data_IF_276648969268
#
_entry.id   IF_276648969268
#
_cell.length_a   1.000
_cell.length_b   1.000
_cell.length_c   1.000
_cell.angle_alpha   90.00
_cell.angle_beta   90.00
_cell.angle_gamma   90.00
#
_symmetry.space_group_name_H-M   'P 1'
#
loop_
_entity.id
_entity.type
_entity.pdbx_description
1 polymer ?
#
# COMPACT_ATOMS: atom_id res chain seq x y z
N UNK A 1 25.18 -7.69 -1.27
CA UNK A 1 23.48 -7.18 -0.66
C UNK A 1 22.89 -7.76 -0.02
N UNK A 2 22.42 -9.18 -0.39
CA UNK A 2 21.46 -9.90 0.65
C UNK A 2 22.28 -10.00 2.30
N UNK A 3 23.58 -10.30 2.55
CA UNK A 3 24.30 -10.00 3.77
C UNK A 3 24.14 -8.94 4.11
N UNK A 4 23.89 -7.93 3.54
CA UNK A 4 23.44 -6.55 4.55
C UNK A 4 21.81 -5.87 4.09
N UNK A 5 21.04 -6.90 3.60
CA UNK A 5 19.62 -6.95 3.45
C UNK A 5 19.32 -5.37 2.98
N UNK A 6 20.13 -5.00 1.66
CA UNK A 6 20.19 -3.40 1.16
C UNK A 6 19.58 -4.15 -0.44
N UNK A 7 18.96 -2.92 -1.11
CA UNK A 7 18.94 -3.26 -2.54
C UNK A 7 19.55 -1.94 -3.39
N UNK A 8 19.88 -1.98 -4.18
CA UNK A 8 20.48 -1.20 -5.71
C UNK A 8 19.41 -0.42 -5.84
N UNK A 9 19.43 0.92 -6.10
CA UNK A 9 18.68 1.99 -6.57
C UNK A 9 19.59 2.21 -7.86
N UNK A 10 18.65 2.06 -9.32
CA UNK A 10 19.61 2.05 -10.27
C UNK A 10 18.56 3.17 -11.00
N UNK A 11 19.04 4.20 -12.32
CA UNK A 11 18.35 4.16 -13.24
C UNK A 11 18.66 3.97 -14.46
N UNK A 12 17.58 3.13 -14.90
CA UNK A 12 17.60 2.18 -15.83
C UNK A 12 17.36 2.69 -17.45
N UNK A 13 18.29 1.97 -18.66
CA UNK A 13 17.77 2.80 -19.95
C UNK A 13 17.11 0.95 -20.54
N UNK A 14 16.31 0.56 -21.30
CA UNK A 14 16.66 -0.48 -21.75
C UNK A 14 16.74 -0.26 -22.80
N UNK A 15 16.65 0.57 -23.98
CA UNK A 15 17.07 0.80 -24.89
C UNK A 15 17.54 2.21 -25.55
N UNK A 16 17.90 2.60 -26.10
CA UNK A 16 18.70 3.90 -26.77
C UNK A 16 17.25 4.90 -27.17
N UNK A 17 17.18 5.92 -26.78
CA UNK A 17 16.41 6.80 -26.77
C UNK A 17 14.98 6.76 -26.41
N UNK A 18 14.97 5.49 -24.83
CA UNK A 18 13.69 5.24 -24.38
C UNK A 18 14.00 6.48 -23.15
N UNK A 19 12.90 7.13 -22.54
CA UNK A 19 12.43 7.41 -20.99
C UNK A 19 13.42 6.64 -19.57
N UNK A 20 14.21 6.97 -19.23
CA UNK A 20 15.08 6.50 -18.08
C UNK A 20 14.47 6.72 -16.54
N UNK A 21 13.96 5.29 -16.51
CA UNK A 21 13.40 4.86 -15.17
C UNK A 21 14.21 4.73 -13.81
N UNK A 22 13.79 4.83 -12.97
CA UNK A 22 14.39 4.52 -11.80
C UNK A 22 13.90 3.17 -11.32
N UNK A 23 14.61 2.33 -11.02
CA UNK A 23 14.75 0.78 -10.51
C UNK A 23 15.41 0.65 -9.71
N UNK A 24 14.77 -0.55 -8.73
CA UNK A 24 15.20 -1.02 -7.62
C UNK A 24 15.80 -2.69 -7.62
N UNK A 25 16.98 -2.44 -7.53
CA UNK A 25 17.99 -3.88 -7.97
C UNK A 25 17.90 -4.97 -6.60
N UNK A 26 16.47 -5.83 -6.22
CA UNK A 26 16.34 -6.11 -5.60
C UNK A 26 17.83 -7.86 -5.72
N UNK A 27 18.31 -8.27 -4.69
CA UNK A 27 19.27 -9.09 -5.20
C UNK A 27 18.69 -11.07 -4.39
N UNK A 28 18.49 -11.55 -5.40
CA UNK A 28 18.19 -12.81 -5.23
C UNK A 28 19.16 -13.98 -4.98
N UNK A 29 19.50 -14.75 -4.18
CA UNK A 29 19.95 -15.65 -3.84
C UNK A 29 19.70 -17.31 -5.03
N UNK A 30 20.69 -18.13 -5.42
CA UNK A 30 19.83 -19.28 -5.91
C UNK A 30 18.89 -20.38 -4.75
N UNK A 31 18.00 -20.62 -5.25
CA UNK A 31 17.36 -21.74 -4.54
C UNK A 31 17.17 -22.65 -5.23
N UNK A 32 17.77 -23.46 -5.03
CA UNK A 32 17.69 -24.93 -5.81
C UNK A 32 16.96 -25.96 -5.58
N UNK A 33 15.46 -25.43 -6.30
CA UNK A 33 14.35 -27.02 -5.69
C UNK A 33 14.91 -27.97 -6.24
N UNK A 34 14.19 -29.64 -5.48
CA UNK A 34 14.57 -30.61 -5.73
C UNK A 34 14.04 -31.27 -7.28
N UNK A 35 12.67 -30.46 -7.54
CA UNK A 35 11.82 -30.72 -8.58
C UNK A 35 12.52 -29.75 -10.13
N UNK A 36 13.73 -29.68 -10.10
CA UNK A 36 14.33 -28.74 -11.03
C UNK A 36 13.60 -27.33 -11.59
N UNK A 37 12.63 -26.76 -11.08
CA UNK A 37 12.78 -25.31 -10.69
C UNK A 37 13.87 -24.73 -9.91
N UNK A 38 14.33 -23.60 -10.54
CA UNK A 38 15.22 -23.44 -9.63
C UNK A 38 15.39 -21.27 -9.96
N UNK A 39 15.22 -21.02 -8.68
CA UNK A 39 15.12 -19.54 -8.23
C UNK A 39 16.65 -19.26 -9.02
N UNK A 40 16.53 -18.71 -9.76
CA UNK A 40 18.36 -18.15 -11.08
C UNK A 40 18.69 -17.17 -9.59
N UNK A 41 20.01 -17.41 -9.48
CA UNK A 41 20.71 -16.01 -8.87
C UNK A 41 20.71 -15.14 -9.73
N UNK A 42 20.96 -13.47 -9.17
CA UNK A 42 20.83 -12.58 -10.21
C UNK A 42 20.57 -11.30 -9.15
N UNK A 43 19.77 -10.35 -9.82
CA UNK A 43 18.88 -9.05 -9.54
C UNK A 43 17.81 -9.27 -10.07
N UNK A 44 16.55 -8.85 -9.20
CA UNK A 44 14.96 -8.73 -9.80
C UNK A 44 15.47 -7.29 -10.21
N UNK A 45 15.07 -6.49 -11.34
CA UNK A 45 14.80 -5.41 -11.55
C UNK A 45 13.47 -4.77 -11.36
N UNK A 46 13.22 -4.32 -10.16
CA UNK A 46 11.88 -3.58 -9.78
C UNK A 46 12.15 -1.94 -10.02
N UNK A 47 10.74 -1.94 -11.16
CA UNK A 47 10.30 -0.65 -11.42
C UNK A 47 9.47 0.26 -10.79
N UNK A 48 10.14 1.32 -10.38
CA UNK A 48 9.31 2.16 -9.31
C UNK A 48 8.50 3.33 -9.91
N UNK A 49 7.89 3.61 -9.40
CA UNK A 49 6.44 4.48 -10.24
C UNK A 49 6.74 5.92 -9.71
N UNK A 50 6.95 7.01 -10.70
CA UNK A 50 7.07 8.09 -10.85
C UNK A 50 5.81 8.08 -10.02
N UNK A 51 5.95 9.71 -9.86
CA UNK A 51 4.89 10.58 -8.76
C UNK A 51 3.75 10.28 -9.57
N UNK A 52 3.57 10.86 -11.10
CA UNK A 52 2.31 10.48 -11.78
C UNK A 52 1.91 9.46 -12.23
N UNK A 53 2.65 8.11 -11.59
CA UNK A 53 2.00 6.78 -11.57
C UNK A 53 0.56 6.85 -10.22
N UNK A 54 1.59 7.09 -8.86
CA UNK A 54 0.88 7.33 -8.15
C UNK A 54 -0.34 7.56 -7.99
N UNK A 55 -1.35 7.01 -7.78
CA UNK A 55 -3.16 7.79 -7.50
C UNK A 55 -3.28 7.83 -6.04
N UNK A 56 -4.13 9.09 -5.69
CA UNK A 56 -4.36 9.22 -4.37
C UNK A 56 -5.22 7.98 -4.21
N UNK A 57 -5.47 8.20 -3.12
CA UNK A 57 -7.06 6.80 -2.19
C UNK A 57 -8.02 7.79 -2.29
N UNK A 58 -8.42 7.56 -2.57
CA UNK A 58 -10.05 8.00 -2.61
C UNK A 58 -10.99 8.31 -1.17
N UNK A 59 -10.73 7.67 -0.47
CA UNK A 59 -11.07 7.00 1.60
C UNK A 59 -9.79 7.18 1.92
N UNK A 60 -10.02 8.62 2.66
CA UNK A 60 -8.94 8.99 3.79
C UNK A 60 -9.57 8.21 5.43
N UNK A 61 -10.94 7.98 5.47
CA UNK A 61 -11.02 6.99 6.85
C UNK A 61 -11.38 5.66 6.53
N UNK A 62 -10.79 4.71 7.69
CA UNK A 62 -10.17 3.36 7.61
C UNK A 62 -11.18 3.14 8.62
N UNK A 63 -11.68 1.61 8.43
CA UNK A 63 -12.86 0.89 9.85
C UNK A 63 -11.65 -0.30 10.19
N UNK A 64 -11.65 -0.12 11.56
CA UNK A 64 -10.56 -1.38 12.39
C UNK A 64 -11.75 -2.05 12.61
N UNK A 65 -11.88 -3.48 12.85
CA UNK A 65 -12.15 -4.71 13.33
C UNK A 65 -11.62 -4.90 14.53
N UNK A 66 -12.64 -5.52 15.18
CA UNK A 66 -12.50 -5.85 16.63
C UNK A 66 -11.36 -7.07 16.20
N UNK A 67 -10.37 -7.31 17.60
CA UNK A 67 -9.90 -8.59 17.54
C UNK A 67 -10.65 -9.93 17.60
N UNK A 68 -11.61 -10.08 17.86
CA UNK A 68 -12.59 -11.41 18.38
C UNK A 68 -13.23 -11.44 16.85
N UNK A 69 -13.37 -10.36 16.05
CA UNK A 69 -13.95 -10.43 14.19
C UNK A 69 -12.74 -11.13 13.52
N UNK A 70 -11.39 -10.71 14.19
CA UNK A 70 -9.94 -11.20 13.07
C UNK A 70 -9.88 -12.53 13.69
N UNK A 71 -9.90 -12.93 15.04
CA UNK A 71 -9.75 -14.06 15.63
C UNK A 71 -11.21 -15.08 15.00
N UNK A 72 -11.87 -15.23 14.86
CA UNK A 72 -13.08 -15.37 14.13
C UNK A 72 -12.52 -15.76 12.16
N UNK A 73 -12.29 -14.78 11.62
CA UNK A 73 -11.35 -14.58 10.32
C UNK A 73 -10.34 -15.35 9.96
N UNK A 74 -9.28 -15.65 11.44
CA UNK A 74 -8.72 -16.44 10.88
C UNK A 74 -8.80 -17.53 10.70
N UNK A 75 -9.88 -18.20 11.55
CA UNK A 75 -9.94 -19.73 11.49
C UNK A 75 -10.78 -20.55 10.64
N UNK A 76 -11.37 -18.97 9.29
CA UNK A 76 -11.62 -20.18 8.49
C UNK A 76 -10.87 -19.85 6.91
N UNK A 77 -9.86 -18.72 7.51
CA UNK A 77 -8.80 -18.34 6.24
C UNK A 77 -7.68 -19.77 6.43
N UNK A 78 -7.33 -19.78 7.93
CA UNK A 78 -6.49 -21.35 8.13
C UNK A 78 -7.07 -21.97 7.07
N UNK A 79 -8.81 -22.85 7.42
CA UNK A 79 -9.12 -24.11 6.27
C UNK A 79 -8.66 -23.62 4.82
N UNK A 80 -9.10 -22.52 4.30
CA UNK A 80 -8.86 -22.02 2.71
C UNK A 80 -7.40 -21.72 2.24
N UNK A 81 -6.47 -22.07 3.11
CA UNK A 81 -5.06 -21.72 2.96
C UNK A 81 -4.57 -23.01 1.52
N UNK A 82 -4.10 -22.88 0.93
CA UNK A 82 -3.77 -24.01 -0.23
C UNK A 82 -2.86 -25.17 1.45
N UNK A 83 -2.99 -26.20 0.39
CA UNK A 83 -2.14 -27.23 1.59
C UNK A 83 -0.59 -27.19 1.41
N UNK A 84 0.02 -26.67 0.53
CA UNK A 84 1.77 -26.20 0.31
C UNK A 84 2.32 -24.61 1.08
N UNK A 85 1.51 -23.85 1.70
CA UNK A 85 1.82 -22.60 2.14
C UNK A 85 2.15 -21.89 1.20
N UNK A 86 2.62 -22.21 -0.10
CA UNK A 86 2.55 -21.05 -1.10
C UNK A 86 2.00 -21.14 -2.49
N UNK A 87 1.51 -19.97 -2.82
CA UNK A 87 0.81 -20.42 -4.06
C UNK A 87 1.79 -20.59 -5.45
N UNK A 88 1.06 -21.75 -5.79
CA UNK A 88 1.99 -22.38 -7.03
C UNK A 88 1.33 -21.55 -8.73
N UNK A 89 3.03 -20.87 -8.96
CA UNK A 89 2.35 -20.18 -10.12
C UNK A 89 1.91 -20.88 -11.74
N UNK A 90 2.15 -22.30 -11.62
CA UNK A 90 1.38 -22.68 -12.35
C UNK A 90 0.67 -23.38 -12.66
N UNK A 91 -0.08 -23.47 -11.76
CA UNK A 91 -1.27 -24.30 -11.76
C UNK A 91 -2.57 -23.36 -12.27
N UNK A 92 -2.51 -22.37 -12.86
CA UNK A 92 -3.42 -21.52 -13.15
C UNK A 92 -3.51 -20.68 -14.56
N UNK A 93 -3.27 -21.54 -15.59
CA UNK A 93 -3.05 -21.54 -17.16
C UNK A 93 -4.26 -20.02 -17.47
N UNK A 94 -4.22 -19.79 -18.39
CA UNK A 94 -5.04 -18.23 -18.77
C UNK A 94 -6.00 -18.99 -19.29
N UNK A 95 -7.15 -18.71 -19.01
CA UNK A 95 -8.39 -19.40 -19.88
C UNK A 95 -8.52 -18.79 -21.16
N UNK A 96 -8.39 -17.26 -21.57
CA UNK A 96 -8.67 -17.18 -22.67
C UNK A 96 -7.96 -18.24 -24.08
N UNK A 97 -7.07 -17.87 -23.48
CA UNK A 97 -5.67 -18.88 -24.70
C UNK A 97 -6.26 -20.40 -24.05
N UNK A 98 -6.42 -21.15 -23.24
CA UNK A 98 -6.34 -22.11 -23.34
C UNK A 98 -8.01 -22.41 -23.92
N UNK A 99 -8.96 -21.42 -23.99
CA UNK A 99 -9.49 -21.93 -24.84
C UNK A 99 -9.93 -21.51 -26.42
N UNK A 100 -9.19 -20.47 -26.73
CA UNK A 100 -8.60 -20.78 -28.22
C UNK A 100 -7.58 -21.83 -28.54
N UNK A 101 -6.52 -22.34 -27.70
CA UNK A 101 -6.09 -23.30 -28.26
C UNK A 101 -7.01 -25.01 -28.20
N UNK A 102 -7.44 -24.42 -27.64
CA UNK A 102 -9.03 -25.94 -27.74
C UNK A 102 -9.38 -25.91 -28.34
N UNK A 103 -10.13 -25.18 -29.21
CA UNK A 103 -11.05 -24.47 -30.35
C UNK A 103 -10.07 -24.30 -31.65
N UNK A 104 -8.79 -24.22 -31.25
CA UNK A 104 -8.20 -24.24 -32.77
C UNK A 104 -7.42 -25.79 -32.73
N UNK A 105 -7.19 -26.41 -32.22
CA UNK A 105 -7.58 -28.39 -31.69
C UNK A 105 -8.29 -28.79 -32.09
N UNK A 106 -9.85 -28.31 -31.87
CA UNK A 106 -11.07 -29.08 -32.48
C UNK A 106 -10.88 -28.82 -33.92
N UNK A 107 -11.20 -27.63 -33.91
CA UNK A 107 -10.85 -27.18 -35.68
C UNK A 107 -9.55 -28.03 -36.37
N UNK A 108 -8.60 -28.02 -36.24
CA UNK A 108 -7.34 -29.07 -36.96
C UNK A 108 -7.95 -30.50 -36.96
N UNK A 109 -8.70 -30.48 -35.59
CA UNK A 109 -9.04 -32.21 -36.05
C UNK A 109 -10.38 -32.11 -36.80
N UNK A 110 -11.06 -31.55 -36.97
CA UNK A 110 -12.45 -31.16 -37.20
C UNK A 110 -13.46 -31.86 -36.26
N UNK A 111 -13.44 -31.83 -35.23
CA UNK A 111 -14.35 -32.34 -34.19
C UNK A 111 -15.35 -31.13 -34.34
N UNK A 112 -16.21 -31.02 -33.34
CA UNK A 112 -17.07 -30.20 -32.90
C UNK A 112 -16.34 -29.55 -31.16
N UNK A 113 -16.45 -28.36 -31.61
CA UNK A 113 -15.96 -27.85 -30.27
C UNK A 113 -17.27 -27.49 -29.24
N UNK A 114 -18.02 -28.01 -27.77
CA UNK A 114 -18.88 -28.05 -26.89
C UNK A 114 -17.97 -26.95 -25.73
N UNK A 115 -18.26 -25.32 -26.30
CA UNK A 115 -18.21 -24.55 -24.80
C UNK A 115 -18.28 -24.69 -24.02
N UNK A 116 -19.57 -25.78 -23.29
CA UNK A 116 -19.57 -25.54 -22.12
C UNK A 116 -18.68 -27.01 -21.30
N UNK A 117 -18.20 -27.82 -22.34
CA UNK A 117 -16.95 -28.90 -21.64
C UNK A 117 -15.85 -28.01 -21.18
N UNK A 118 -15.18 -26.90 -21.49
CA UNK A 118 -14.30 -26.24 -20.93
C UNK A 118 -14.18 -25.83 -19.69
N UNK A 119 -13.40 -26.40 -18.74
CA UNK A 119 -12.97 -26.44 -17.42
C UNK A 119 -12.13 -25.06 -17.20
N UNK A 120 -12.84 -23.90 -16.42
CA UNK A 120 -11.83 -22.47 -16.54
C UNK A 120 -11.09 -23.32 -14.96
N UNK A 121 -10.37 -23.56 -14.86
CA UNK A 121 -9.07 -23.58 -13.47
C UNK A 121 -9.70 -22.15 -12.88
N UNK A 122 -9.28 -21.17 -13.08
CA UNK A 122 -9.17 -19.90 -12.26
C UNK A 122 -10.35 -19.61 -11.50
N UNK A 123 -11.89 -20.54 -11.93
CA UNK A 123 -12.68 -20.57 -11.24
C UNK A 123 -12.66 -20.56 -9.32
N UNK A 124 -12.97 -19.73 -8.35
CA UNK A 124 -12.98 -20.85 -6.83
C UNK A 124 -13.85 -21.94 -7.06
N UNK A 125 -13.45 -22.73 -6.70
CA UNK A 125 -14.30 -24.25 -5.99
C UNK A 125 -14.91 -24.00 -5.03
N UNK A 126 -15.87 -23.69 -5.14
CA UNK A 126 -17.53 -22.73 -4.34
C UNK A 126 -17.80 -23.95 -3.53
N UNK A 127 -18.22 -25.69 -4.29
CA UNK A 127 -18.48 -26.09 -2.80
C UNK A 127 -17.54 -26.85 -2.43
N UNK A 128 -16.23 -27.17 -2.87
CA UNK A 128 -15.13 -27.14 -1.72
C UNK A 128 -14.89 -26.26 -0.76
N UNK A 129 -14.83 -24.53 -0.65
CA UNK A 129 -15.10 -23.93 0.08
C UNK A 129 -16.05 -24.08 0.84
N UNK A 130 -17.73 -23.93 0.43
CA UNK A 130 -18.53 -24.39 1.19
C UNK A 130 -18.56 -25.48 2.30
N UNK A 131 -18.27 -25.96 1.61
CA UNK A 131 -17.84 -27.68 2.90
C UNK A 131 -16.91 -27.70 4.03
N UNK A 132 -15.82 -26.96 3.64
CA UNK A 132 -14.55 -27.02 4.29
C UNK A 132 -15.08 -25.80 5.73
N UNK A 133 -15.62 -24.64 4.87
CA UNK A 133 -15.28 -23.37 6.61
C UNK A 133 -17.02 -23.00 5.63
N UNK A 134 -18.30 -22.82 5.38
CA UNK A 134 -19.37 -22.50 5.34
C UNK A 134 -19.80 -22.46 6.65
N UNK A 135 -19.62 -23.04 7.78
CA UNK A 135 -20.48 -22.66 9.08
C UNK A 135 -19.80 -21.71 9.74
N UNK A 136 -18.28 -21.57 9.65
CA UNK A 136 -17.38 -20.62 10.34
C UNK A 136 -17.48 -19.58 9.23
N UNK A 137 -17.79 -19.25 8.26
CA UNK A 137 -18.42 -18.12 7.78
C UNK A 137 -19.54 -17.44 7.96
N UNK A 138 -20.82 -18.41 8.05
CA UNK A 138 -21.66 -17.47 8.72
C UNK A 138 -21.88 -17.72 10.59
N UNK A 139 -20.92 -18.20 11.15
CA UNK A 139 -20.33 -17.06 12.02
C UNK A 139 -19.61 -15.88 12.23
N UNK A 140 -19.00 -16.07 11.35
CA UNK A 140 -17.98 -14.60 11.62
C UNK A 140 -18.93 -13.55 10.85
N UNK A 141 -20.12 -13.77 9.57
CA UNK A 141 -20.79 -13.30 9.37
C UNK A 141 -22.25 -12.56 10.42
N UNK A 142 -22.80 -13.37 10.84
CA UNK A 142 -23.15 -12.78 12.29
C UNK A 142 -22.78 -11.98 13.00
N UNK A 143 -21.74 -12.65 13.48
CA UNK A 143 -20.84 -11.05 14.08
C UNK A 143 -20.45 -10.39 13.68
N UNK A 144 -19.83 -9.98 12.57
CA UNK A 144 -19.53 -8.84 11.57
C UNK A 144 -20.97 -7.86 11.69
N UNK A 145 -22.47 -8.62 11.30
CA UNK A 145 -23.68 -7.73 11.62
C UNK A 145 -24.16 -7.35 12.84
N UNK A 146 -23.72 -7.44 13.94
CA UNK A 146 -23.53 -7.22 15.15
C UNK A 146 -22.75 -6.34 15.74
N UNK A 147 -21.46 -6.12 14.74
CA UNK A 147 -20.43 -5.10 15.06
C UNK A 147 -21.13 -3.68 14.65
N UNK A 148 -21.54 -2.65 15.56
CA UNK A 148 -22.34 -1.22 15.02
C UNK A 148 -20.91 -0.39 14.82
N UNK A 149 -19.68 -0.41 15.42
CA UNK A 149 -18.83 0.35 15.50
C UNK A 149 -17.59 0.04 14.70
N UNK A 150 -17.11 -0.04 13.68
CA UNK A 150 -15.44 0.08 13.32
C UNK A 150 -14.89 1.31 13.57
N UNK A 151 -14.31 0.96 14.68
CA UNK A 151 -12.61 2.74 14.74
C UNK A 151 -12.41 3.20 13.20
N UNK A 152 -13.10 4.64 13.21
CA UNK A 152 -12.59 5.67 12.17
C UNK A 152 -11.32 5.64 12.66
N UNK A 153 -10.08 5.44 11.25
CA UNK A 153 -8.82 5.44 11.68
C UNK A 153 -8.23 6.44 10.33
N UNK A 154 -7.37 7.49 10.65
CA UNK A 154 -7.31 8.29 9.36
C UNK A 154 -6.10 7.46 8.61
N UNK A 155 -6.49 7.47 7.25
CA UNK A 155 -5.11 6.81 6.84
C UNK A 155 -4.30 7.87 6.61
N UNK A 156 -2.92 7.52 6.11
CA UNK A 156 -1.72 8.80 6.04
C UNK A 156 -2.04 9.01 4.41
N UNK A 157 -2.09 10.09 4.49
CA UNK A 157 -2.68 10.73 2.85
C UNK A 157 -1.25 11.22 2.47
N UNK A 158 -0.52 9.91 1.66
CA UNK A 158 0.48 9.83 1.37
C UNK A 158 0.44 10.28 -0.44
N UNK A 159 0.75 11.30 -0.66
CA UNK A 159 0.34 11.86 -2.37
C UNK A 159 0.21 13.95 -2.67
N UNK A 160 0.11 14.62 -1.34
CA UNK A 160 -0.15 16.06 -1.45
C UNK A 160 1.39 16.67 -1.71
N UNK A 161 1.98 16.94 -2.66
CA UNK A 161 2.75 17.57 -3.06
C UNK A 161 3.06 18.82 -2.13
N UNK A 162 3.60 18.72 -1.01
CA UNK A 162 3.81 19.49 0.30
C UNK A 162 3.77 20.67 -0.74
N UNK A 163 2.65 21.33 -0.21
CA UNK A 163 2.73 22.80 0.08
C UNK A 163 3.41 23.01 1.60
N UNK A 164 4.51 24.04 1.61
CA UNK A 164 4.59 24.19 3.03
C UNK A 164 3.06 24.66 3.86
N UNK A 165 2.70 23.90 4.61
CA UNK A 165 1.76 24.18 5.41
C UNK A 165 2.08 25.77 6.37
N UNK A 166 1.38 26.69 6.29
CA UNK A 166 1.21 28.67 6.18
C UNK A 166 0.74 28.25 7.85
N UNK A 167 -0.02 27.03 8.03
CA UNK A 167 -0.52 27.53 9.20
C UNK A 167 -0.25 26.05 10.22
N UNK A 168 0.35 27.39 11.24
CA UNK A 168 0.92 26.74 12.44
C UNK A 168 -0.37 26.59 13.89
N UNK A 169 -0.20 25.53 14.09
CA UNK A 169 -1.33 25.11 15.14
C UNK A 169 -1.02 25.77 16.27
N UNK A 170 -1.62 26.55 16.81
CA UNK A 170 -1.60 26.98 18.12
C UNK A 170 -0.90 26.62 19.41
N UNK A 171 -1.26 25.05 19.97
CA UNK A 171 -0.97 24.17 21.00
C UNK A 171 0.47 24.40 20.40
N UNK A 172 1.20 23.63 19.27
CA UNK A 172 2.13 23.14 19.10
C UNK A 172 2.93 24.51 19.20
N UNK A 173 3.07 25.63 19.65
CA UNK A 173 3.62 27.38 19.45
C UNK A 173 3.46 27.68 20.73
N UNK A 174 2.80 27.16 21.52
CA UNK A 174 2.85 27.10 22.84
C UNK A 174 3.66 26.05 23.69
N UNK A 175 4.17 25.26 23.20
CA UNK A 175 5.35 24.07 23.49
C UNK A 175 6.52 24.44 23.05
N UNK A 176 6.38 25.10 21.85
CA UNK A 176 7.94 25.28 21.16
C UNK A 176 8.64 26.57 22.16
N UNK A 177 7.36 27.82 22.45
CA UNK A 177 7.75 28.77 23.60
C UNK A 177 8.32 28.30 24.74
N UNK A 178 7.81 27.20 25.23
CA UNK A 178 8.05 26.90 26.70
C UNK A 178 9.23 26.23 26.90
N UNK A 179 9.90 25.68 25.48
CA UNK A 179 11.57 24.79 25.54
C UNK A 179 12.01 25.76 24.86
N UNK A 180 11.81 26.82 24.43
CA UNK A 180 12.70 27.90 23.96
C UNK A 180 13.24 27.62 22.76
N UNK A 181 12.43 27.16 21.86
CA UNK A 181 12.57 26.79 20.49
C UNK A 181 12.35 27.15 19.28
N UNK A 182 11.75 28.86 19.62
CA UNK A 182 11.22 29.08 18.69
C UNK A 182 12.05 29.74 17.25
N UNK A 183 12.95 29.69 17.85
CA UNK A 183 14.25 30.67 16.59
C UNK A 183 14.46 28.59 15.36
N UNK A 184 14.07 28.32 15.75
CA UNK A 184 13.37 26.65 14.22
C UNK A 184 12.87 26.93 13.84
N UNK A 185 11.23 27.74 13.96
CA UNK A 185 10.24 28.01 12.92
C UNK A 185 10.96 29.16 12.11
N UNK A 186 10.03 28.84 10.69
CA UNK A 186 10.58 29.58 9.68
C UNK A 186 9.93 30.95 9.51
N UNK A 187 10.49 31.93 9.27
CA UNK A 187 10.21 33.05 8.87
C UNK A 187 8.68 33.17 8.68
N UNK A 188 8.20 32.65 7.86
CA UNK A 188 7.42 32.09 7.06
C UNK A 188 5.34 32.07 8.15
N UNK A 189 6.56 31.44 9.08
CA UNK A 189 5.18 30.36 9.62
C UNK A 189 5.31 31.34 10.91
N UNK A 190 6.17 32.20 11.69
CA UNK A 190 6.00 33.11 12.52
C UNK A 190 5.37 34.39 11.70
N UNK A 191 5.28 34.88 10.84
CA UNK A 191 4.77 35.74 10.14
C UNK A 191 2.94 35.49 9.91
N UNK A 192 3.11 34.52 9.40
CA UNK A 192 1.50 33.49 9.50
C UNK A 192 0.62 33.32 10.91
N UNK A 193 1.62 33.34 11.92
CA UNK A 193 1.30 33.63 13.29
C UNK A 193 0.90 35.10 13.56
N UNK A 194 1.72 35.90 13.20
CA UNK A 194 1.93 37.17 13.56
C UNK A 194 0.61 37.81 12.77
N UNK A 195 -0.41 37.51 11.24
CA UNK A 195 -1.31 38.05 10.66
C UNK A 195 -2.37 37.33 11.22
N UNK A 196 -2.97 36.12 11.77
CA UNK A 196 -3.38 35.63 12.54
C UNK A 196 -3.77 36.28 13.48
N UNK A 197 -3.00 36.67 14.68
CA UNK A 197 -3.35 37.49 15.68
C UNK A 197 -3.32 38.58 15.51
N UNK A 198 -3.39 39.78 14.60
CA UNK A 198 -3.24 40.90 14.19
C UNK A 198 -2.53 41.38 14.53
N UNK A 199 -1.09 40.78 14.76
CA UNK A 199 0.31 41.72 14.42
C UNK A 199 1.32 41.79 13.77
N UNK A 200 1.81 43.01 13.67
CA UNK A 200 2.59 43.57 12.87
C UNK A 200 3.94 42.27 12.10
N UNK A 201 3.99 42.18 10.96
CA UNK A 201 4.86 41.34 10.47
C UNK A 201 6.23 41.76 9.88
N UNK A 202 6.53 42.55 10.46
CA UNK A 202 7.56 43.34 9.96
C UNK A 202 8.86 43.29 10.66
N UNK A 203 10.14 42.88 10.11
CA UNK A 203 11.18 42.90 11.11
C UNK A 203 11.68 41.84 10.70
N UNK A 204 12.87 41.89 11.52
CA UNK A 204 13.97 40.34 11.04
C UNK A 204 13.19 39.42 12.10
N UNK A 205 14.12 37.82 11.78
CA UNK A 205 13.57 37.03 12.10
C UNK A 205 13.50 36.97 13.97
N UNK A 206 14.39 37.76 14.37
CA UNK A 206 14.11 37.90 16.05
C UNK A 206 13.74 38.61 16.54
N UNK A 207 12.76 40.05 15.82
CA UNK A 207 12.13 40.62 16.26
C UNK A 207 10.60 40.13 16.02
N UNK A 208 10.28 39.06 14.81
CA UNK A 208 9.28 38.21 15.38
C UNK A 208 8.91 37.32 16.20
N UNK A 209 9.96 36.48 16.65
CA UNK A 209 10.11 35.57 18.00
C UNK A 209 10.01 36.82 18.93
N UNK A 210 10.66 37.40 19.21
CA UNK A 210 9.86 38.17 20.61
C UNK A 210 8.75 38.80 20.59
N UNK A 211 8.34 38.79 19.77
CA UNK A 211 6.87 39.76 19.00
C UNK A 211 6.01 38.52 19.74
N UNK A 212 6.16 37.52 19.08
CA UNK A 212 5.35 35.84 19.06
C UNK A 212 5.48 35.60 20.80
N UNK A 213 6.69 35.54 21.46
CA UNK A 213 7.50 35.54 23.06
C UNK A 213 6.37 36.58 23.95
N UNK A 214 6.58 37.82 23.44
CA UNK A 214 5.42 38.69 24.27
C UNK A 214 3.69 38.47 24.11
N UNK A 215 3.07 37.68 23.25
CA UNK A 215 2.06 37.60 22.97
C UNK A 215 1.47 36.08 23.52
N UNK A 216 2.58 35.75 23.57
CA UNK A 216 2.29 33.97 24.26
C UNK A 216 2.19 34.05 25.78
N UNK A 217 3.26 35.61 26.18
CA UNK A 217 3.48 35.65 27.87
C UNK A 217 1.94 36.05 28.16
N UNK A 218 1.51 37.14 27.43
CA UNK A 218 -0.01 38.14 27.53
C UNK A 218 -1.13 36.99 27.65
N UNK A 219 -1.23 35.84 26.79
CA UNK A 219 -2.41 35.43 26.63
C UNK A 219 -1.83 33.40 26.92
#
# INVERSE_FOLDING_TARGET
MIKKKRIGLVLALTRRNASPMFCALSPQAENAEEGGWNEPPGFHLIPLPFADDIRAAPIETGYRASDTLKDAALKWIGKLSVKNGSYPPDSYPNPALAYHNAQLEASAFREEFDPDEFEDLTLPKYAMMTKRAGPLFKEWKQMLAKEEGANVVELPSDGKKRKAEETVDEKNLRQLYKTGELHKLRVDQLKAFCKSNAMPVSGKKADLIDRVGEFLDTH
#
